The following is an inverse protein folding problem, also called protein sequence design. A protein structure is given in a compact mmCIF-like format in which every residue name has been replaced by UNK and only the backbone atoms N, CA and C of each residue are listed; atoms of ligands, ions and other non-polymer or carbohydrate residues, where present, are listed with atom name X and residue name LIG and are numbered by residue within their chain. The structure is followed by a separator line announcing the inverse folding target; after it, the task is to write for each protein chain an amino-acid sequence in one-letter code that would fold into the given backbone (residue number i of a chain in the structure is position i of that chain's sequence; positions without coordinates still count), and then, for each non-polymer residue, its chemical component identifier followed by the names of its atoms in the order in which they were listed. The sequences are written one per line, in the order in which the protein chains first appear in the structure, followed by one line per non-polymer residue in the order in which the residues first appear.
data_IF_250270191127
#
_entry.id   IF_250270191127
#
_cell.length_a   1.000
_cell.length_b   1.000
_cell.length_c   1.000
_cell.angle_alpha   90.00
_cell.angle_beta   90.00
_cell.angle_gamma   90.00
#
_symmetry.space_group_name_H-M   'P 1'
#
loop_
_entity.id
_entity.type
_entity.pdbx_description
1 polymer ?
#
# COMPACT_ATOMS: atom_id res chain seq x y z
N UNK A 1 4.92 -64.70 1.13
CA UNK A 1 4.23 -63.56 1.85
C UNK A 1 4.73 -62.91 2.77
N UNK A 2 5.69 -63.32 3.67
CA UNK A 2 6.37 -62.21 4.47
C UNK A 2 7.30 -61.44 3.88
N UNK A 3 8.02 -61.89 2.92
CA UNK A 3 8.96 -60.76 2.42
C UNK A 3 7.91 -59.79 1.86
N UNK A 4 7.24 -59.94 1.59
CA UNK A 4 5.90 -58.78 0.77
C UNK A 4 5.67 -57.48 1.66
N UNK A 5 5.69 -58.57 2.87
CA UNK A 5 4.84 -58.08 3.89
C UNK A 5 6.04 -56.97 4.91
N UNK A 6 7.29 -57.37 4.64
CA UNK A 6 8.35 -56.89 5.06
C UNK A 6 8.54 -55.42 4.29
N UNK A 7 8.34 -55.90 3.19
CA UNK A 7 8.50 -54.47 1.96
C UNK A 7 7.71 -53.42 1.67
N UNK A 8 6.12 -54.19 1.94
CA UNK A 8 5.23 -53.27 2.65
C UNK A 8 5.21 -52.14 4.00
N UNK A 9 5.96 -52.70 4.90
CA UNK A 9 6.15 -52.36 6.16
C UNK A 9 7.24 -51.14 6.11
N UNK A 10 8.02 -51.48 5.10
CA UNK A 10 9.41 -50.50 4.72
C UNK A 10 8.99 -48.85 3.57
N UNK A 11 7.86 -49.44 3.06
CA UNK A 11 7.60 -48.88 2.07
C UNK A 11 6.61 -47.40 1.92
N UNK A 12 5.31 -48.19 2.71
CA UNK A 12 4.62 -46.98 3.39
C UNK A 12 4.90 -46.09 3.96
N UNK A 13 5.60 -46.22 5.09
CA UNK A 13 5.78 -45.05 5.83
C UNK A 13 7.23 -44.35 5.29
N UNK A 14 7.84 -44.85 4.66
CA UNK A 14 8.75 -43.86 3.40
C UNK A 14 8.20 -43.28 2.03
N UNK A 15 7.37 -43.57 1.97
CA UNK A 15 6.30 -43.19 0.65
C UNK A 15 5.69 -41.72 1.55
N UNK A 16 5.14 -42.08 3.22
CA UNK A 16 4.28 -41.32 3.63
C UNK A 16 5.31 -39.87 4.03
N UNK A 17 6.53 -40.13 4.38
CA UNK A 17 7.54 -38.99 4.69
C UNK A 17 8.41 -38.50 3.50
N UNK A 18 8.02 -39.13 2.45
CA UNK A 18 8.30 -38.44 1.00
C UNK A 18 7.28 -37.63 0.71
N UNK A 19 5.90 -38.00 0.97
CA UNK A 19 4.69 -37.44 0.53
C UNK A 19 4.88 -35.67 1.40
N UNK A 20 5.12 -36.05 2.80
CA UNK A 20 4.83 -34.80 3.77
C UNK A 20 6.30 -34.50 3.72
N UNK A 21 7.22 -34.52 3.06
CA UNK A 21 8.26 -33.63 2.84
C UNK A 21 7.97 -32.86 1.64
N UNK A 22 7.56 -33.20 0.72
CA UNK A 22 7.06 -32.51 -0.59
C UNK A 22 5.83 -31.50 -0.12
N UNK A 23 4.93 -31.79 0.13
CA UNK A 23 4.03 -30.94 0.96
C UNK A 23 4.57 -29.89 1.12
N UNK A 24 5.20 -29.95 2.57
CA UNK A 24 6.33 -28.75 3.31
C UNK A 24 6.81 -27.77 2.43
N UNK A 25 7.72 -28.69 1.51
CA UNK A 25 8.27 -27.46 0.40
C UNK A 25 6.83 -26.89 -0.38
N UNK A 26 6.10 -27.42 -1.15
CA UNK A 26 5.21 -26.63 -2.03
C UNK A 26 4.58 -25.32 -0.98
N UNK A 27 4.44 -25.30 0.70
CA UNK A 27 4.23 -24.87 1.51
C UNK A 27 5.00 -23.40 1.37
N UNK A 28 6.48 -24.01 1.41
CA UNK A 28 7.60 -22.90 1.83
C UNK A 28 7.49 -22.08 0.80
N UNK A 29 7.34 -22.91 -1.10
CA UNK A 29 7.80 -22.00 -1.66
C UNK A 29 6.24 -20.93 -1.89
N UNK A 30 5.14 -21.32 -1.47
CA UNK A 30 4.20 -20.47 -1.85
C UNK A 30 4.14 -19.31 -0.86
N UNK A 31 4.58 -19.63 0.64
CA UNK A 31 4.64 -18.69 1.35
C UNK A 31 5.47 -17.62 1.06
N UNK A 32 7.00 -18.10 0.33
CA UNK A 32 7.68 -17.28 -0.34
C UNK A 32 7.42 -16.44 -1.45
N UNK A 33 6.39 -16.97 -2.04
CA UNK A 33 5.86 -16.45 -3.63
C UNK A 33 4.88 -15.05 -3.09
N UNK A 34 4.37 -15.48 -2.13
CA UNK A 34 3.22 -14.66 -1.39
C UNK A 34 4.03 -13.45 -0.93
N UNK A 35 5.26 -13.50 -0.22
CA UNK A 35 5.67 -12.50 0.82
C UNK A 35 6.58 -11.81 -0.53
N UNK A 36 7.16 -12.26 -1.13
CA UNK A 36 7.42 -11.77 -2.67
C UNK A 36 6.51 -10.84 -3.53
N UNK A 37 5.00 -11.61 -3.84
CA UNK A 37 4.43 -10.54 -4.21
C UNK A 37 4.25 -9.13 -3.29
N UNK A 38 3.86 -9.28 -1.97
CA UNK A 38 3.55 -8.42 -1.28
C UNK A 38 4.66 -7.24 -1.48
N UNK A 39 5.91 -7.49 -1.22
CA UNK A 39 7.10 -6.79 -1.20
C UNK A 39 6.86 -6.06 -2.36
N UNK A 40 7.04 -6.47 -4.20
CA UNK A 40 6.45 -5.81 -5.18
C UNK A 40 5.27 -4.87 -5.23
N UNK A 41 4.19 -5.39 -4.63
CA UNK A 41 3.10 -4.42 -4.33
C UNK A 41 3.34 -2.87 -3.26
N UNK A 42 3.96 -3.42 -2.01
CA UNK A 42 4.57 -2.40 -1.14
C UNK A 42 5.45 -1.34 -2.00
N UNK A 43 6.54 -1.99 -2.62
CA UNK A 43 7.31 -1.03 -3.97
C UNK A 43 6.43 -0.28 -4.27
N UNK A 44 5.20 -0.65 -5.48
CA UNK A 44 4.75 0.18 -6.35
C UNK A 44 3.86 1.33 -5.14
N UNK A 45 3.20 0.62 -4.01
CA UNK A 45 2.17 1.51 -3.09
C UNK A 45 3.53 2.99 -2.92
N UNK A 46 4.27 2.61 -1.74
CA UNK A 46 5.40 3.39 -1.77
C UNK A 46 5.81 4.37 -2.96
N UNK A 47 6.20 4.00 -4.12
CA UNK A 47 6.50 4.96 -4.74
C UNK A 47 5.38 5.87 -5.59
N UNK A 48 4.24 5.17 -5.94
CA UNK A 48 2.70 6.09 -5.10
C UNK A 48 2.71 6.97 -4.70
N UNK A 49 3.07 6.68 -3.14
CA UNK A 49 2.83 7.85 -2.16
C UNK A 49 4.24 9.12 -2.43
N UNK A 50 5.45 8.68 -2.82
CA UNK A 50 6.65 9.52 -3.14
C UNK A 50 5.83 10.48 -4.13
N UNK A 51 5.20 10.22 -5.32
CA UNK A 51 4.55 10.53 -6.40
C UNK A 51 3.27 11.62 -6.26
N UNK A 52 3.30 11.24 -5.11
CA UNK A 52 1.98 12.17 -4.54
C UNK A 52 0.77 11.83 -5.01
N UNK A 53 0.43 10.50 -6.13
CA UNK A 53 -0.30 9.83 -6.98
C UNK A 53 -1.85 9.66 -5.46
N UNK A 54 -1.45 9.51 -4.66
CA UNK A 54 -2.63 9.31 -3.58
C UNK A 54 -2.64 10.35 -3.02
N UNK A 55 -4.04 10.86 -2.22
CA UNK A 55 -3.84 12.46 -1.67
C UNK A 55 -4.06 12.18 -0.16
N UNK A 56 -3.86 12.84 0.30
CA UNK A 56 -3.33 13.22 1.94
C UNK A 56 -5.09 12.90 2.02
N UNK A 57 -6.01 13.28 1.85
CA UNK A 57 -7.61 13.51 1.95
C UNK A 57 -7.73 11.68 2.39
N UNK A 58 -7.27 11.44 1.21
CA UNK A 58 -7.62 9.68 1.17
C UNK A 58 -7.26 8.78 2.26
N UNK A 59 -6.11 9.46 2.76
CA UNK A 59 -5.13 8.59 3.95
C UNK A 59 -6.28 9.11 5.06
N UNK A 60 -6.80 10.48 5.41
CA UNK A 60 -7.08 10.95 6.60
C UNK A 60 -8.55 10.09 6.69
N UNK A 61 -9.38 10.16 5.22
CA UNK A 61 -10.55 8.85 5.14
C UNK A 61 -10.53 7.35 5.28
N UNK A 62 -9.21 6.90 5.62
CA UNK A 62 -8.73 5.52 6.22
C UNK A 62 -9.31 4.74 4.59
N UNK A 63 -8.99 4.87 3.28
CA UNK A 63 -10.05 4.36 2.48
C UNK A 63 -8.80 3.36 2.46
N UNK A 64 -9.71 2.27 1.52
CA UNK A 64 -9.34 1.12 1.24
C UNK A 64 -9.63 0.83 -0.05
N UNK A 65 -8.68 0.39 -1.38
CA UNK A 65 -8.81 0.39 -2.31
C UNK A 65 -8.10 -0.86 -3.11
N UNK A 66 -8.88 -1.87 -3.77
CA UNK A 66 -8.19 -2.93 -5.04
C UNK A 66 -6.37 -2.58 -5.19
N UNK A 67 -5.70 -3.11 -5.49
CA UNK A 67 -4.20 -2.63 -5.84
C UNK A 67 -4.74 -3.01 -7.48
N UNK A 68 -4.17 -2.29 -8.21
CA UNK A 68 -4.43 -1.66 -9.64
C UNK A 68 -3.50 -1.70 -10.51
N UNK A 69 -2.21 -2.13 -10.23
CA UNK A 69 -0.53 -2.45 -10.93
C UNK A 69 -1.15 -3.29 -11.99
N UNK A 70 -1.12 -3.08 -13.15
CA UNK A 70 -1.04 -3.66 -14.33
C UNK A 70 -0.79 -5.23 -14.05
N UNK A 71 0.69 -5.25 -14.40
CA UNK A 71 1.52 -6.67 -14.79
C UNK A 71 1.59 -7.58 -13.05
N UNK A 72 1.67 -6.52 -12.16
CA UNK A 72 1.28 -7.21 -10.48
C UNK A 72 -0.30 -7.87 -10.48
N UNK A 73 -1.17 -7.02 -11.04
CA UNK A 73 -2.33 -7.39 -10.49
C UNK A 73 -2.76 -8.55 -11.21
N UNK A 74 -2.30 -8.58 -12.77
CA UNK A 74 -2.30 -10.33 -14.22
C UNK A 74 -1.27 -11.20 -12.80
N UNK A 75 -0.29 -10.91 -12.43
CA UNK A 75 0.32 -12.39 -11.63
C UNK A 75 -0.14 -12.86 -10.44
N UNK A 76 -0.79 -11.45 -9.53
CA UNK A 76 -1.55 -12.16 -8.35
C UNK A 76 -3.16 -13.41 -9.06
N UNK A 77 -3.67 -12.40 -10.25
CA UNK A 77 -4.87 -13.48 -11.30
C UNK A 77 -4.25 -14.36 -11.40
N UNK A 78 -3.46 -14.89 -11.88
CA UNK A 78 -2.71 -16.25 -12.20
C UNK A 78 -2.48 -16.91 -11.42
N UNK A 79 -2.22 -16.43 -9.84
CA UNK A 79 -2.06 -17.78 -8.87
C UNK A 79 -3.17 -17.71 -8.06
N UNK A 80 -4.18 -16.68 -8.30
CA UNK A 80 -5.31 -16.99 -7.26
C UNK A 80 -5.54 -15.66 -6.40
N UNK A 81 -4.66 -15.01 -6.41
CA UNK A 81 -4.67 -14.08 -5.33
C UNK A 81 -5.71 -12.99 -5.67
N UNK A 82 -6.49 -12.11 -4.98
CA UNK A 82 -6.31 -10.40 -5.16
C UNK A 82 -6.10 -10.12 -3.64
N UNK A 83 -5.40 -8.27 -4.50
CA UNK A 83 -5.11 -7.83 -2.70
C UNK A 83 -5.69 -6.26 -2.90
N UNK A 84 -5.83 -6.18 -1.66
CA UNK A 84 -6.96 -5.04 -1.46
C UNK A 84 -5.39 -3.85 -0.10
N UNK A 85 -5.60 -2.80 -0.09
CA UNK A 85 -4.25 -2.09 1.00
C UNK A 85 -5.59 -0.78 1.29
N UNK A 86 -5.08 -0.57 2.31
CA UNK A 86 -5.83 0.57 3.18
C UNK A 86 -4.05 0.94 3.35
N UNK A 87 -4.32 2.61 4.12
CA UNK A 87 -3.49 3.69 4.07
C UNK A 87 -4.28 4.10 5.57
N UNK A 88 -3.54 4.44 6.50
CA UNK A 88 -4.11 5.12 8.01
C UNK A 88 -3.06 5.71 8.65
N UNK A 89 -3.19 6.94 9.18
CA UNK A 89 -2.48 7.80 9.67
C UNK A 89 -2.18 7.06 11.01
N UNK A 90 -1.34 6.80 12.07
CA UNK A 90 -1.24 6.47 13.29
C UNK A 90 -1.24 8.06 14.37
N UNK A 91 -0.93 9.08 13.66
CA UNK A 91 -1.09 9.93 14.82
C UNK A 91 -2.09 10.74 14.86
N UNK A 92 -2.71 11.73 15.84
CA UNK A 92 -4.25 12.15 16.00
C UNK A 92 -4.21 13.17 14.92
N UNK A 93 -5.63 13.24 14.36
CA UNK A 93 -5.97 14.68 13.59
C UNK A 93 -5.22 15.57 13.29
N UNK A 94 -5.10 16.45 14.69
CA UNK A 94 -4.82 17.46 15.13
C UNK A 94 -3.29 17.75 14.86
N UNK A 95 -2.20 16.71 15.12
CA UNK A 95 -0.75 16.85 15.15
C UNK A 95 -0.58 16.48 13.56
N UNK A 96 -1.57 16.22 12.55
CA UNK A 96 -1.21 15.79 11.53
C UNK A 96 -2.28 17.25 10.65
N UNK A 97 -2.61 18.41 11.03
CA UNK A 97 -2.63 19.44 10.38
C UNK A 97 -1.22 20.35 10.97
N UNK A 98 -0.37 19.93 11.77
CA UNK A 98 0.37 21.05 11.90
C UNK A 98 1.75 20.15 11.41
N UNK A 99 1.86 18.74 11.37
CA UNK A 99 2.90 17.49 11.33
C UNK A 99 3.71 18.33 9.89
N UNK A 100 4.95 18.54 9.74
CA UNK A 100 5.38 18.13 8.09
C UNK A 100 5.94 16.74 7.73
N UNK A 101 5.89 16.00 8.65
CA UNK A 101 6.07 14.72 8.44
C UNK A 101 5.10 13.41 8.88
N UNK A 102 4.61 12.79 8.29
CA UNK A 102 3.45 11.88 8.71
C UNK A 102 4.11 10.39 9.31
N UNK A 103 3.83 9.82 10.31
CA UNK A 103 3.69 8.46 10.03
C UNK A 103 2.55 7.46 9.56
N UNK A 104 2.62 6.72 8.77
CA UNK A 104 1.44 6.22 8.15
C UNK A 104 1.82 4.74 8.26
N UNK A 105 0.72 4.25 8.31
CA UNK A 105 0.09 2.27 8.47
C UNK A 105 -0.22 2.13 7.40
N UNK A 106 0.46 1.13 6.54
CA UNK A 106 0.04 0.93 5.13
C UNK A 106 -0.66 -0.83 5.54
N UNK A 107 -1.40 -1.39 5.17
CA UNK A 107 -2.05 -2.30 5.45
C UNK A 107 -1.86 -3.08 4.13
N UNK A 108 -1.64 -3.78 3.71
CA UNK A 108 -2.08 -5.09 2.48
C UNK A 108 -2.69 -6.06 2.65
N UNK A 109 -3.99 -6.49 2.63
CA UNK A 109 -4.80 -7.57 2.72
C UNK A 109 -4.48 -8.89 1.38
N UNK A 110 -3.99 -9.66 1.34
CA UNK A 110 -4.11 -10.78 0.26
C UNK A 110 -4.98 -11.95 0.91
N UNK A 111 -6.31 -11.78 -0.49
CA UNK A 111 -6.90 -13.08 -0.16
C UNK A 111 -6.73 -13.79 -1.25
N UNK A 112 -6.62 -15.09 -0.91
CA UNK A 112 -6.57 -16.32 -1.56
C UNK A 112 -7.98 -16.84 -1.94
N UNK A 113 -8.28 -16.69 -2.90
CA UNK A 113 -9.32 -17.38 -3.66
C UNK A 113 -9.87 -18.76 -4.07
N UNK A 114 -8.50 -19.47 -3.86
CA UNK A 114 -8.54 -21.19 -4.03
C UNK A 114 -8.54 -21.59 -2.45
N UNK A 115 -8.37 -21.23 -1.27
CA UNK A 115 -8.12 -21.58 -0.24
C UNK A 115 -9.15 -21.01 0.91
N UNK A 116 -9.81 -19.71 0.75
CA UNK A 116 -10.46 -18.74 1.41
C UNK A 116 -9.47 -18.22 2.80
N UNK A 117 -8.49 -17.97 2.76
CA UNK A 117 -7.48 -17.68 3.63
C UNK A 117 -7.21 -15.88 2.92
N UNK A 118 -6.92 -14.93 4.31
CA UNK A 118 -6.41 -13.72 4.35
C UNK A 118 -5.86 -13.69 5.16
N UNK A 119 -4.54 -12.87 4.27
CA UNK A 119 -2.71 -12.76 5.22
C UNK A 119 -2.68 -11.05 4.72
N UNK A 120 -2.90 -10.72 6.07
CA UNK A 120 -2.94 -9.22 6.62
C UNK A 120 -1.03 -8.99 6.72
N UNK A 121 -0.94 -8.07 5.88
CA UNK A 121 0.67 -7.60 6.20
C UNK A 121 0.59 -6.09 6.35
N UNK A 122 1.32 -5.64 7.64
CA UNK A 122 1.15 -4.20 8.38
C UNK A 122 2.63 -3.71 8.02
N UNK A 123 2.76 -2.51 7.57
CA UNK A 123 3.93 -1.76 7.32
C UNK A 123 3.68 -0.10 7.76
N UNK A 124 4.62 -0.03 8.34
CA UNK A 124 4.95 1.79 8.90
C UNK A 124 5.78 2.71 8.11
N UNK A 125 5.23 3.57 7.52
CA UNK A 125 5.46 4.46 6.47
C UNK A 125 6.13 5.98 7.01
N UNK A 126 7.42 6.46 7.01
CA UNK A 126 7.24 7.71 6.94
C UNK A 126 6.93 8.75 5.68
N UNK A 127 6.28 9.80 5.67
CA UNK A 127 5.53 10.39 4.73
C UNK A 127 6.42 12.09 4.71
N UNK A 128 6.96 12.28 3.66
CA UNK A 128 7.72 13.83 3.98
C UNK A 128 7.09 14.41 2.73
N UNK A 129 6.36 15.11 2.81
CA UNK A 129 5.63 16.10 1.69
C UNK A 129 6.42 17.39 1.24
N UNK A 130 7.83 17.69 2.42
CA UNK A 130 8.06 19.32 2.25
C UNK A 130 7.01 20.20 2.84
N UNK A 131 7.62 21.55 2.99
CA UNK A 131 6.78 22.59 3.33
C UNK A 131 5.91 23.27 2.40
N UNK A 132 4.61 22.28 2.29
CA UNK A 132 3.20 22.71 1.69
C UNK A 132 2.25 21.61 1.65
N UNK A 133 1.17 21.66 2.32
CA UNK A 133 0.20 21.17 1.68
C UNK A 133 -1.36 21.42 2.76
N UNK A 134 -0.89 22.12 3.64
CA UNK A 134 -2.06 22.99 4.31
C UNK A 134 -2.15 24.33 3.88
N UNK A 135 -2.88 24.78 2.60
CA UNK A 135 -3.65 26.21 3.12
C UNK A 135 -5.07 26.08 3.28
N UNK A 136 -4.60 26.93 4.66
CA UNK A 136 -5.64 27.08 5.83
C UNK A 136 -6.29 27.98 5.24
N UNK A 137 -7.34 28.27 4.13
CA UNK A 137 -8.23 29.23 3.80
C UNK A 137 -7.90 29.78 2.71
N UNK A 138 -7.84 30.23 1.15
CA UNK A 138 -7.85 31.26 0.66
C UNK A 138 -8.54 32.39 1.40
N UNK A 139 -8.35 33.09 2.05
CA UNK A 139 -8.82 34.35 1.98
C UNK A 139 -8.33 35.19 0.91
N UNK A 140 -9.40 35.40 -0.40
CA UNK A 140 -9.17 36.43 -1.08
C UNK A 140 -8.57 37.92 -0.19
N UNK A 141 -7.33 38.26 -1.16
CA UNK A 141 -7.08 39.38 -0.74
C UNK A 141 -8.16 40.68 -0.87
N UNK A 142 -8.59 41.35 0.40
CA UNK A 142 -9.47 42.65 -0.05
C UNK A 142 -8.15 43.19 -0.62
N UNK A 143 -8.79 43.66 -1.70
CA UNK A 143 -7.96 45.02 -2.28
C UNK A 143 -8.62 46.52 -1.35
N UNK A 144 -7.63 46.41 -1.26
CA UNK A 144 -7.35 48.00 -0.23
C UNK A 144 -7.09 48.96 -1.37
N UNK A 145 -7.94 49.67 -1.78
CA UNK A 145 -8.34 50.98 -2.72
C UNK A 145 -6.98 51.99 -2.60
N UNK A 146 -6.09 51.78 -3.90
CA UNK A 146 -4.84 52.86 -3.81
C UNK A 146 -5.87 54.08 -4.61
N UNK A 147 -5.83 55.42 -4.19
CA UNK A 147 -6.44 56.13 -4.18
C UNK A 147 -5.81 57.04 -5.73
N UNK A 148 -5.93 56.76 -7.01
CA UNK A 148 -5.52 57.67 -7.68
C UNK A 148 -5.68 58.86 -7.51
N UNK A 149 -4.40 59.93 -7.07
CA UNK A 149 -4.52 60.62 -7.51
C UNK A 149 -4.40 61.40 -8.51
N UNK A 150 -5.52 62.53 -9.51
CA UNK A 150 -4.90 62.91 -10.65
C UNK A 150 -3.71 63.61 -10.99
N UNK A 151 -2.78 63.45 -12.18
CA UNK A 151 -2.18 64.22 -12.67
C UNK A 151 -2.64 65.70 -13.11
N UNK A 152 -2.34 67.16 -12.96
CA UNK A 152 -2.88 68.04 -13.19
C UNK A 152 -1.96 68.39 -14.73
N UNK A 153 -2.51 67.96 -15.76
CA UNK A 153 -2.28 68.63 -17.07
C UNK A 153 -2.20 70.52 -17.46
N UNK A 154 -1.64 70.67 -18.35
CA UNK A 154 -1.65 72.21 -18.47
C UNK A 154 -1.49 73.51 -17.91
N UNK A 155 -0.63 74.03 -18.92
CA UNK A 155 0.03 74.66 -20.28
C UNK A 155 0.91 75.12 -20.23
N UNK A 156 1.66 74.76 -21.72
CA UNK A 156 2.25 75.85 -22.36
C UNK A 156 2.02 76.83 -22.90
N UNK A 157 2.49 78.24 -22.69
CA UNK A 157 2.17 79.37 -23.11
C UNK A 157 3.49 80.26 -23.52
#
# INVERSE_FOLDING_TARGET
MIAMLLILICVIPSFQIYVNINKQQANVIQVNQRDHLVHLIHADLIEKLYKQTISLDQILARFQAPFEGEELKKKLEEIGYEAVYSLCFLSSEKDIKTAKKYLVELVIQLQDKKQESSFDYTYHIYIDRGERAFKPGSKKPLDSEEKDVPEKEHATE
#
